data_IF_663279079342
#
_entry.id   IF_663279079342
#
_cell.length_a   1.000
_cell.length_b   1.000
_cell.length_c   1.000
_cell.angle_alpha   90.00
_cell.angle_beta   90.00
_cell.angle_gamma   90.00
#
_symmetry.space_group_name_H-M   'P 1'
#
loop_
_entity.id
_entity.type
_entity.pdbx_description
1 polymer ?
#
# COMPACT_ATOMS: atom_id res chain seq x y z
N UNK A 1 12.68 0.27 -5.97
CA UNK A 1 12.92 1.46 -5.21
C UNK A 1 12.22 0.94 -3.52
N UNK A 2 12.51 1.10 -2.65
CA UNK A 2 11.97 0.80 -1.12
C UNK A 2 11.28 2.47 -0.56
N UNK A 3 10.15 1.66 -0.38
CA UNK A 3 9.45 3.40 0.25
C UNK A 3 9.32 2.96 1.95
N UNK A 4 9.55 3.57 2.40
CA UNK A 4 9.98 3.85 4.01
C UNK A 4 8.70 4.32 4.91
N UNK A 5 8.00 4.83 3.49
CA UNK A 5 6.13 5.78 3.94
C UNK A 5 4.89 5.01 3.81
N UNK A 6 4.39 4.46 3.92
CA UNK A 6 3.12 3.68 3.33
C UNK A 6 2.07 3.82 4.36
N UNK A 7 1.11 4.22 3.65
CA UNK A 7 -0.15 3.70 5.00
C UNK A 7 -0.98 2.87 4.07
N UNK A 8 -0.23 0.96 4.26
CA UNK A 8 -0.99 0.29 3.20
C UNK A 8 -1.63 -0.84 4.52
N UNK A 9 -1.93 -0.42 5.44
CA UNK A 9 -2.60 -1.32 6.66
C UNK A 9 -4.26 -1.38 6.40
N UNK A 10 -5.01 -2.13 6.46
CA UNK A 10 -6.23 -1.82 6.46
C UNK A 10 -6.69 -1.58 7.45
N UNK A 11 -7.38 -0.46 8.20
CA UNK A 11 -8.31 -0.33 9.40
C UNK A 11 -7.19 0.16 10.11
N UNK A 12 -6.21 0.67 10.32
CA UNK A 12 -5.18 0.71 11.07
C UNK A 12 -5.06 2.14 11.85
N UNK A 13 -5.08 3.13 10.42
CA UNK A 13 -5.29 4.62 10.50
C UNK A 13 -5.97 5.26 9.51
N UNK A 14 -5.35 6.31 8.52
CA UNK A 14 -5.75 7.15 7.68
C UNK A 14 -5.96 6.28 6.34
N UNK A 15 -4.79 5.40 5.88
CA UNK A 15 -4.92 4.30 5.02
C UNK A 15 -5.76 3.95 4.49
N UNK A 16 -6.02 2.48 4.14
CA UNK A 16 -7.16 2.14 3.45
C UNK A 16 -8.29 1.37 4.72
N UNK A 17 -9.68 0.94 4.26
CA UNK A 17 -10.63 1.06 4.88
C UNK A 17 -10.67 -0.63 5.13
N UNK A 18 -10.53 -1.51 3.51
CA UNK A 18 -10.45 -3.20 3.54
C UNK A 18 -9.25 -3.01 2.84
N UNK A 19 -8.87 -4.61 3.07
CA UNK A 19 -8.34 -5.22 2.27
C UNK A 19 -8.07 -4.89 0.40
N UNK A 20 -8.84 -5.16 0.31
CA UNK A 20 -9.15 -4.74 -1.29
C UNK A 20 -8.53 -3.71 -1.70
N UNK A 21 -8.89 -2.44 -0.50
CA UNK A 21 -8.29 -1.30 -1.30
C UNK A 21 -6.53 -1.41 -1.10
N UNK A 22 -6.11 -2.37 0.19
CA UNK A 22 -4.50 -1.89 0.46
C UNK A 22 -3.62 -3.54 -0.57
N UNK A 23 -4.54 -4.50 -1.51
CA UNK A 23 -3.91 -4.81 -2.79
C UNK A 23 -4.08 -3.89 -3.80
N UNK A 24 -4.79 -2.85 -4.20
CA UNK A 24 -5.04 -1.88 -5.04
C UNK A 24 -3.75 -1.10 -5.24
N UNK A 25 -3.34 -0.61 -3.84
CA UNK A 25 -2.02 0.07 -3.52
C UNK A 25 -1.59 -0.56 -3.71
N UNK A 26 -1.18 -1.90 -2.93
CA UNK A 26 0.61 -2.75 -3.69
C UNK A 26 0.64 -2.93 -4.27
N UNK A 27 -0.54 -3.02 -5.63
CA UNK A 27 -0.43 -3.29 -7.26
C UNK A 27 0.21 -2.01 -8.05
N UNK A 28 -0.53 -0.73 -7.78
CA UNK A 28 0.47 0.12 -8.00
C UNK A 28 1.88 0.38 -7.42
N UNK A 29 1.84 0.29 -6.71
CA UNK A 29 3.80 0.14 -5.70
C UNK A 29 4.80 -0.87 -6.61
N UNK A 30 4.10 -1.65 -6.78
CA UNK A 30 4.63 -3.07 -7.98
C UNK A 30 4.87 -1.90 -9.16
N UNK A 31 3.55 -1.59 -9.93
CA UNK A 31 3.63 -1.20 -10.80
C UNK A 31 4.80 0.12 -11.20
N UNK A 32 4.38 0.88 -10.15
CA UNK A 32 6.16 2.06 -9.88
C UNK A 32 7.39 1.57 -9.64
N UNK A 33 7.62 0.05 -9.61
CA UNK A 33 8.84 -0.20 -9.06
C UNK A 33 9.18 -0.27 -7.69
N UNK A 34 8.26 -0.15 -6.86
CA UNK A 34 8.42 -0.62 -5.46
C UNK A 34 8.09 -1.69 -4.88
N UNK A 35 9.20 -2.05 -4.18
CA UNK A 35 9.85 -3.93 -4.11
C UNK A 35 9.56 -4.11 -2.47
N UNK A 36 9.92 -2.81 -1.79
CA UNK A 36 10.09 -2.78 -0.22
C UNK A 36 9.19 -1.75 0.42
#
# INVERSE_FOLDING_TARGET
>A
MIDLHCHILPGVDDGPSHVEDSLKMAECAVADGIHT
#
